data_IF_032381426775
#
_entry.id   IF_032381426775
#
_cell.length_a   1.000
_cell.length_b   1.000
_cell.length_c   1.000
_cell.angle_alpha   90.00
_cell.angle_beta   90.00
_cell.angle_gamma   90.00
#
_symmetry.space_group_name_H-M   'P 1'
#
loop_
_entity.id
_entity.type
_entity.pdbx_description
1 polymer ?
#
# COMPACT_ATOMS: atom_id res chain seq x y z
N UNK A 1 -13.19 5.71 10.67
CA UNK A 1 -12.14 4.64 10.68
C UNK A 1 -10.90 5.48 11.34
N UNK A 2 -10.93 4.81 12.39
CA UNK A 2 -9.06 4.78 12.77
C UNK A 2 -8.46 4.10 12.03
N UNK A 3 -7.18 5.07 11.22
CA UNK A 3 -6.08 4.28 10.50
C UNK A 3 -5.50 4.73 11.42
N UNK A 4 -4.24 3.61 11.68
CA UNK A 4 -3.12 3.54 12.54
C UNK A 4 -1.94 3.56 11.74
N UNK A 5 -1.90 3.85 10.72
CA UNK A 5 -0.70 4.33 9.78
C UNK A 5 -0.86 5.67 9.42
N UNK A 6 0.00 6.12 9.73
CA UNK A 6 0.12 7.40 8.09
C UNK A 6 0.28 7.44 6.87
N UNK A 7 -0.15 8.08 6.18
CA UNK A 7 0.24 8.06 4.43
C UNK A 7 1.58 7.71 4.25
N UNK A 8 2.92 8.19 4.41
CA UNK A 8 4.15 7.72 4.65
C UNK A 8 4.51 6.37 4.80
N UNK A 9 4.11 6.26 5.85
CA UNK A 9 4.38 4.60 6.38
C UNK A 9 3.60 3.59 5.47
N UNK A 10 2.15 4.27 5.24
CA UNK A 10 1.61 3.04 3.86
C UNK A 10 2.87 3.07 2.61
N UNK A 11 3.16 4.38 2.06
CA UNK A 11 4.03 4.24 1.02
C UNK A 11 5.11 3.42 1.47
N UNK A 12 5.70 3.88 2.31
CA UNK A 12 7.28 3.12 2.91
C UNK A 12 6.82 1.51 2.69
N UNK A 13 5.56 1.26 3.75
CA UNK A 13 5.64 -0.72 3.54
C UNK A 13 5.44 -1.14 1.85
N UNK A 14 4.28 -0.38 1.18
CA UNK A 14 4.27 -0.61 -0.02
C UNK A 14 5.70 -0.43 -1.38
N UNK A 15 6.67 0.52 -0.67
CA UNK A 15 7.62 0.12 -1.54
C UNK A 15 8.46 -0.62 -1.33
N UNK A 16 8.77 -1.10 0.03
CA UNK A 16 9.16 -2.45 0.96
C UNK A 16 8.77 -3.91 0.28
N UNK A 17 7.35 -3.79 -0.17
CA UNK A 17 6.99 -4.85 -0.68
C UNK A 17 7.47 -5.10 -2.05
N UNK A 18 7.32 -3.86 -2.64
CA UNK A 18 7.56 -4.10 -4.42
C UNK A 18 9.09 -4.32 -4.52
N UNK A 19 9.95 -4.11 -3.29
CA UNK A 19 11.14 -4.30 -3.42
C UNK A 19 11.72 -5.72 -3.14
N UNK A 20 11.22 -5.98 -2.50
CA UNK A 20 11.13 -7.38 -1.76
C UNK A 20 10.66 -8.72 -2.97
N UNK A 21 9.41 -8.28 -3.67
CA UNK A 21 8.84 -9.15 -4.59
C UNK A 21 9.14 -8.73 -5.98
N UNK A 22 10.34 -7.93 -5.82
CA UNK A 22 10.51 -7.20 -7.52
C UNK A 22 9.39 -6.47 -8.16
N UNK A 23 8.28 -6.85 -8.27
CA UNK A 23 7.04 -6.45 -8.46
C UNK A 23 6.12 -5.76 -7.74
N UNK A 24 5.49 -4.70 -8.32
CA UNK A 24 3.99 -4.14 -7.75
C UNK A 24 3.10 -5.34 -6.70
N UNK A 25 2.98 -5.07 -5.85
CA UNK A 25 2.11 -5.97 -5.08
C UNK A 25 1.00 -5.88 -5.50
N UNK A 26 0.24 -6.74 -6.00
CA UNK A 26 -1.43 -6.70 -6.20
C UNK A 26 -2.32 -6.98 -5.14
N UNK A 27 -3.50 -5.55 -5.50
CA UNK A 27 -4.83 -5.74 -4.62
C UNK A 27 -4.99 -7.30 -3.66
N UNK A 28 -4.95 -8.18 -4.63
CA UNK A 28 -5.62 -9.44 -4.21
C UNK A 28 -4.65 -10.04 -2.93
N UNK A 29 -3.44 -9.81 -3.48
CA UNK A 29 -2.34 -10.51 -2.11
C UNK A 29 -2.34 -9.44 -1.02
N UNK A 30 -2.25 -8.53 -1.51
CA UNK A 30 -2.00 -7.26 -0.24
C UNK A 30 -3.80 -7.36 1.01
N UNK A 31 -4.43 -8.07 0.16
CA UNK A 31 -5.51 -7.85 0.90
C UNK A 31 -5.66 -9.13 2.02
N UNK A 32 -5.12 -10.22 1.06
CA UNK A 32 -4.79 -11.47 1.86
C UNK A 32 -3.69 -11.32 3.15
N UNK A 33 -2.48 -10.93 2.37
CA UNK A 33 -1.23 -11.24 3.44
C UNK A 33 -1.51 -9.84 4.56
N UNK A 34 -1.86 -8.37 4.10
CA UNK A 34 -1.92 -6.62 4.85
C UNK A 34 -3.30 -6.21 4.49
N UNK A 35 -4.26 -7.16 5.05
CA UNK A 35 -5.71 -6.32 4.80
C UNK A 35 -5.42 -4.79 5.68
N UNK A 36 -4.85 -4.27 6.66
CA UNK A 36 -5.05 -3.24 7.22
C UNK A 36 -4.28 -2.31 6.38
N UNK A 37 -2.98 -3.06 6.22
CA UNK A 37 -2.21 -1.88 4.52
C UNK A 37 -3.26 -1.66 3.87
N UNK A 38 -3.77 -2.15 3.53
CA UNK A 38 -5.02 -1.88 2.56
C UNK A 38 -5.82 -1.23 2.70
N UNK A 39 -6.37 -1.35 4.16
CA UNK A 39 -7.43 -0.41 4.47
C UNK A 39 -6.91 1.11 4.75
N UNK A 40 -5.43 1.27 5.46
CA UNK A 40 -4.77 2.56 5.62
C UNK A 40 -4.45 2.96 3.75
N UNK A 41 -4.09 2.42 2.97
CA UNK A 41 -4.14 2.65 1.95
C UNK A 41 -5.22 3.80 1.32
N UNK A 42 -6.27 2.70 0.96
CA UNK A 42 -7.77 3.28 0.70
C UNK A 42 -7.96 4.45 1.47
N UNK A 43 -7.89 4.45 2.83
CA UNK A 43 -8.13 5.77 3.08
C UNK A 43 -7.35 7.27 2.95
N UNK A 44 -6.20 7.36 2.38
CA UNK A 44 -5.43 8.01 1.54
C UNK A 44 -5.01 8.33 0.57
N UNK A 45 -5.43 7.16 -0.21
CA UNK A 45 -5.60 7.01 -2.26
C UNK A 45 -6.81 6.76 -2.68
N UNK A 46 -7.27 7.07 -3.82
CA UNK A 46 -8.95 6.93 -4.26
C UNK A 46 -8.80 5.53 -4.63
N UNK A 47 -7.71 4.42 -5.04
CA UNK A 47 -7.43 2.96 -5.25
C UNK A 47 -6.66 2.66 -4.56
N UNK A 48 -5.91 1.20 -4.77
CA UNK A 48 -4.62 0.38 -4.43
C UNK A 48 -3.87 0.90 -5.88
N UNK A 49 -4.58 0.89 -6.85
CA UNK A 49 -3.14 1.26 -7.34
C UNK A 49 -2.18 2.26 -7.45
N UNK A 50 -3.59 3.52 -7.27
CA UNK A 50 -2.75 4.95 -7.32
C UNK A 50 -1.90 5.20 -6.11
N UNK A 51 -2.29 4.25 -4.39
CA UNK A 51 -1.16 3.92 -3.97
C UNK A 51 0.03 3.71 -4.20
N UNK A 52 0.31 2.22 -4.98
CA UNK A 52 1.38 1.49 -5.50
C UNK A 52 1.82 2.66 -6.41
N UNK A 53 1.43 2.95 -7.36
CA UNK A 53 2.24 4.19 -8.65
C UNK A 53 2.97 5.16 -7.58
N UNK A 54 2.20 6.03 -6.50
CA UNK A 54 2.36 6.87 -5.31
C UNK A 54 4.08 6.49 -4.82
N UNK A 55 3.43 5.12 -4.57
CA UNK A 55 5.12 4.45 -3.75
C UNK A 55 6.43 4.11 -4.67
N UNK A 56 6.21 3.94 -5.66
CA UNK A 56 7.18 3.75 -6.89
C UNK A 56 7.55 4.88 -7.34
N UNK A 57 6.66 5.60 -7.83
CA UNK A 57 6.97 6.96 -8.54
C UNK A 57 7.41 7.79 -7.33
N UNK A 58 7.60 8.37 -6.69
CA UNK A 58 8.38 9.37 -5.53
C UNK A 58 9.82 9.16 -5.01
#
# INVERSE_FOLDING_TARGET
MEVNMSVEEVVNQISALVEKEGKPPRKKEVKKSDPELMKNALYYFPNWDTAVEHSIGS
#
